data_IF_114169470244
#
_entry.id   IF_114169470244
#
_cell.length_a   1.000
_cell.length_b   1.000
_cell.length_c   1.000
_cell.angle_alpha   90.00
_cell.angle_beta   90.00
_cell.angle_gamma   90.00
#
_symmetry.space_group_name_H-M   'P 1'
#
loop_
_entity.id
_entity.type
_entity.pdbx_description
1 polymer ?
#
# COMPACT_ATOMS: atom_id res chain seq x y z
N UNK A 1 -42.60 -72.06 8.21
CA UNK A 1 -41.70 -73.05 7.63
C UNK A 1 -40.43 -72.02 7.87
N UNK A 2 -39.55 -72.59 8.82
CA UNK A 2 -38.15 -71.83 8.93
C UNK A 2 -37.08 -73.19 8.38
N UNK A 3 -36.09 -73.05 7.85
CA UNK A 3 -35.76 -74.20 7.37
C UNK A 3 -34.52 -73.46 8.22
N UNK A 4 -33.30 -74.41 8.69
CA UNK A 4 -31.72 -74.31 8.95
C UNK A 4 -31.02 -75.04 7.84
N UNK A 5 -30.05 -74.50 7.89
CA UNK A 5 -28.99 -75.95 7.97
C UNK A 5 -27.30 -74.06 6.63
N UNK A 6 -26.41 -74.72 7.35
CA UNK A 6 -25.71 -75.53 8.46
C UNK A 6 -24.30 -74.66 8.58
N UNK A 7 -23.33 -74.18 9.48
CA UNK A 7 -22.43 -73.66 9.68
C UNK A 7 -20.99 -74.79 9.38
N UNK A 8 -20.20 -74.08 8.86
CA UNK A 8 -18.88 -74.21 8.53
C UNK A 8 -17.99 -72.86 8.73
N UNK A 9 -17.46 -73.02 10.01
CA UNK A 9 -16.13 -72.66 10.73
C UNK A 9 -15.13 -72.66 10.01
N UNK A 10 -14.60 -71.95 9.47
CA UNK A 10 -12.76 -71.93 8.48
C UNK A 10 -12.25 -70.97 9.88
N UNK A 11 -11.18 -71.38 10.74
CA UNK A 11 -10.52 -70.84 11.38
C UNK A 11 -9.10 -70.19 10.17
N UNK A 12 -9.21 -69.02 9.96
CA UNK A 12 -8.44 -68.65 8.99
C UNK A 12 -7.19 -68.16 10.12
N UNK A 13 -6.42 -68.17 10.35
CA UNK A 13 -5.32 -68.11 10.93
C UNK A 13 -4.43 -66.89 10.20
N UNK A 14 -4.50 -65.75 11.22
CA UNK A 14 -4.14 -64.50 10.90
C UNK A 14 -2.67 -64.84 11.01
N UNK A 15 -1.79 -64.79 9.99
CA UNK A 15 -0.48 -64.85 9.85
C UNK A 15 -0.17 -63.12 9.55
N UNK A 16 0.51 -62.74 10.86
CA UNK A 16 0.62 -61.04 10.66
C UNK A 16 1.68 -61.33 9.87
N UNK A 17 1.84 -59.87 8.64
CA UNK A 17 2.99 -59.80 8.49
C UNK A 17 3.82 -59.51 8.86
N UNK A 18 5.17 -60.65 8.95
CA UNK A 18 6.87 -60.15 9.19
C UNK A 18 7.50 -58.62 8.88
N UNK A 19 7.10 -57.84 9.66
CA UNK A 19 8.18 -56.48 9.34
C UNK A 19 9.26 -56.87 9.32
N UNK A 20 10.04 -57.13 8.50
CA UNK A 20 11.43 -57.34 8.14
C UNK A 20 11.52 -55.85 8.25
N UNK A 21 12.36 -55.60 9.29
CA UNK A 21 12.91 -54.39 9.66
C UNK A 21 14.23 -54.19 8.39
N UNK A 22 13.91 -53.87 7.78
CA UNK A 22 15.35 -53.80 6.64
C UNK A 22 16.41 -52.71 7.38
N UNK A 23 17.31 -53.15 7.46
CA UNK A 23 18.04 -52.09 8.53
C UNK A 23 18.30 -51.33 6.89
N UNK A 24 17.81 -49.79 7.72
CA UNK A 24 18.38 -48.69 6.89
C UNK A 24 19.71 -48.66 6.37
N UNK A 25 20.40 -48.87 5.45
CA UNK A 25 21.61 -48.32 4.88
C UNK A 25 21.17 -46.53 4.66
N UNK A 26 22.27 -46.58 5.34
CA UNK A 26 22.82 -45.19 4.66
C UNK A 26 23.19 -45.01 3.54
N UNK A 27 22.31 -44.17 3.03
CA UNK A 27 22.34 -44.05 1.53
C UNK A 27 23.72 -43.29 1.24
N UNK A 28 24.49 -43.49 0.17
CA UNK A 28 25.90 -43.19 -0.29
C UNK A 28 25.14 -41.60 -0.22
N UNK A 29 26.14 -40.59 -0.74
CA UNK A 29 25.99 -39.00 -1.07
C UNK A 29 25.08 -38.74 -2.05
N UNK A 30 25.61 -39.83 -2.77
CA UNK A 30 24.64 -39.55 -4.22
C UNK A 30 23.25 -39.98 -3.97
N UNK A 31 23.01 -40.48 -2.73
CA UNK A 31 21.16 -41.39 -2.82
C UNK A 31 20.58 -39.98 -1.96
N UNK A 32 21.45 -39.08 -1.61
CA UNK A 32 21.00 -37.90 -0.67
C UNK A 32 20.85 -36.91 -1.65
N UNK A 33 22.32 -36.96 -2.45
CA UNK A 33 22.19 -35.65 -3.49
C UNK A 33 22.31 -36.18 -4.63
N UNK A 34 21.26 -36.34 -5.35
CA UNK A 34 20.85 -37.01 -6.63
C UNK A 34 21.30 -35.36 -7.14
N UNK A 35 21.88 -35.91 -8.37
CA UNK A 35 22.52 -34.84 -9.56
C UNK A 35 21.37 -35.05 -10.02
N UNK A 36 20.46 -33.38 -11.24
CA UNK A 36 19.84 -33.48 -12.22
C UNK A 36 20.54 -34.19 -13.57
N UNK A 37 19.92 -34.68 -14.41
CA UNK A 37 20.38 -35.48 -15.57
C UNK A 37 19.33 -34.14 -16.56
N UNK A 38 20.40 -33.49 -17.33
CA UNK A 38 19.94 -32.34 -18.29
C UNK A 38 19.35 -32.54 -19.40
N UNK A 39 18.21 -32.05 -19.87
CA UNK A 39 17.99 -32.25 -21.51
C UNK A 39 16.63 -32.81 -21.78
N UNK A 40 15.95 -33.45 -20.83
CA UNK A 40 14.70 -34.34 -20.78
C UNK A 40 13.62 -33.22 -19.99
N UNK A 41 11.88 -33.23 -20.28
CA UNK A 41 11.14 -32.57 -19.95
C UNK A 41 10.87 -32.60 -18.18
N UNK A 42 10.96 -31.97 -17.23
CA UNK A 42 11.15 -32.67 -16.40
C UNK A 42 9.61 -32.16 -15.29
N UNK A 43 8.43 -31.65 -16.24
CA UNK A 43 7.40 -31.60 -15.46
C UNK A 43 7.24 -30.06 -14.24
N UNK A 44 8.62 -29.45 -15.00
CA UNK A 44 8.79 -27.81 -14.05
C UNK A 44 8.15 -27.08 -13.74
N UNK A 45 7.46 -25.94 -13.20
CA UNK A 45 7.01 -24.67 -13.12
C UNK A 45 8.10 -23.66 -12.27
N UNK A 46 7.77 -22.27 -12.70
CA UNK A 46 8.24 -21.04 -12.54
C UNK A 46 7.06 -20.28 -13.02
N UNK A 47 7.63 -18.93 -12.29
CA UNK A 47 6.95 -17.45 -12.52
C UNK A 47 7.37 -17.03 -13.45
N UNK A 48 6.99 -16.50 -14.64
CA UNK A 48 7.50 -15.20 -15.11
C UNK A 48 6.91 -14.08 -14.50
N UNK A 49 7.49 -12.69 -13.99
CA UNK A 49 7.07 -11.56 -13.41
C UNK A 49 7.38 -10.68 -13.45
N UNK A 50 6.55 -9.30 -13.61
CA UNK A 50 6.99 -8.44 -13.95
C UNK A 50 6.74 -7.20 -12.48
N UNK A 51 7.68 -6.62 -12.42
CA UNK A 51 7.47 -5.56 -11.22
C UNK A 51 7.21 -4.32 -11.54
N UNK A 52 5.76 -3.93 -10.62
CA UNK A 52 5.89 -2.51 -10.37
C UNK A 52 6.01 -1.83 -9.04
N UNK A 53 6.30 -0.54 -9.51
CA UNK A 53 7.30 0.48 -8.16
C UNK A 53 6.49 1.56 -8.08
N UNK A 54 6.23 2.20 -6.65
CA UNK A 54 6.22 3.82 -6.63
C UNK A 54 7.66 4.25 -6.60
N UNK A 55 7.22 5.09 -7.98
CA UNK A 55 8.66 6.01 -8.15
C UNK A 55 8.47 7.52 -7.38
N UNK A 56 9.06 7.70 -6.00
CA UNK A 56 8.66 8.56 -5.00
C UNK A 56 9.76 9.70 -5.52
N UNK A 57 10.48 9.46 -6.13
CA UNK A 57 11.53 11.10 -6.96
C UNK A 57 10.89 11.31 -8.23
N UNK A 58 10.48 9.98 -9.08
CA UNK A 58 10.06 10.76 -10.47
C UNK A 58 11.44 10.78 -11.27
N UNK A 59 12.10 9.81 -10.99
CA UNK A 59 13.36 10.19 -11.96
C UNK A 59 13.18 8.97 -13.09
N UNK A 60 12.60 8.08 -13.32
CA UNK A 60 11.94 6.81 -13.98
C UNK A 60 13.24 5.96 -14.12
N UNK A 61 13.71 5.62 -12.68
CA UNK A 61 14.33 4.32 -12.15
C UNK A 61 14.03 3.67 -10.98
N UNK A 62 13.98 2.98 -10.98
CA UNK A 62 14.06 2.04 -10.02
C UNK A 62 15.53 1.85 -9.06
N UNK A 63 15.27 2.75 -8.42
CA UNK A 63 16.28 2.97 -7.21
C UNK A 63 16.13 2.80 -5.53
N UNK A 64 16.87 3.18 -4.78
CA UNK A 64 17.50 3.06 -3.10
C UNK A 64 16.22 3.85 -2.82
N UNK A 65 15.14 3.73 -2.21
CA UNK A 65 14.17 4.53 -1.74
C UNK A 65 12.77 3.90 -2.43
N UNK A 66 12.32 3.71 -3.33
CA UNK A 66 11.63 3.23 -4.30
C UNK A 66 10.42 2.24 -3.61
N UNK A 67 9.87 2.12 -3.71
CA UNK A 67 8.59 1.28 -2.88
C UNK A 67 7.79 0.46 -4.09
N UNK A 68 7.84 -0.84 -3.72
CA UNK A 68 6.73 -1.81 -4.12
C UNK A 68 5.38 -1.33 -4.36
N UNK A 69 4.39 -1.63 -6.14
CA UNK A 69 2.98 -0.73 -5.79
C UNK A 69 2.56 -1.91 -5.73
N UNK A 70 1.74 -2.31 -4.94
CA UNK A 70 0.12 -3.55 -4.53
C UNK A 70 -0.95 -3.32 -5.46
N UNK A 71 -1.37 -4.42 -6.31
CA UNK A 71 -2.33 -4.17 -6.74
C UNK A 71 -2.38 -3.36 -8.25
N UNK A 72 -1.69 -3.38 -8.93
CA UNK A 72 -1.63 -2.63 -9.50
C UNK A 72 -1.80 -3.79 -11.36
N UNK A 73 -3.09 -3.42 -12.37
CA UNK A 73 -3.31 -4.18 -13.36
C UNK A 73 -2.08 -4.42 -14.05
N UNK A 74 -1.71 -5.39 -14.59
CA UNK A 74 -0.65 -6.30 -15.65
C UNK A 74 -1.62 -7.27 -16.30
N UNK A 75 -1.89 -6.77 -17.62
CA UNK A 75 -1.94 -7.95 -18.73
C UNK A 75 -0.81 -8.49 -19.39
N UNK A 76 -1.12 -9.26 -20.15
CA UNK A 76 -0.38 -10.58 -20.54
C UNK A 76 -0.85 -11.03 -21.68
N UNK A 77 -1.04 -10.52 -22.66
CA UNK A 77 -0.77 -11.03 -24.42
C UNK A 77 -0.18 -12.00 -24.88
N UNK A 78 -1.18 -13.50 -24.98
CA UNK A 78 -0.33 -15.15 -25.68
C UNK A 78 -0.05 -14.63 -26.71
N UNK A 79 0.04 -15.83 -27.22
CA UNK A 79 0.50 -16.26 -28.51
C UNK A 79 -0.50 -17.11 -29.49
N UNK A 80 -1.68 -17.23 -28.54
CA UNK A 80 -3.16 -17.82 -29.09
C UNK A 80 -3.77 -16.49 -29.37
N UNK A 81 -3.91 -15.31 -29.05
CA UNK A 81 -4.09 -13.95 -29.01
C UNK A 81 -5.40 -13.94 -27.80
N UNK A 82 -5.58 -14.83 -26.97
CA UNK A 82 -6.01 -14.61 -25.85
C UNK A 82 -5.14 -13.39 -25.10
N UNK A 83 -5.83 -12.47 -24.05
CA UNK A 83 -5.04 -12.15 -22.59
C UNK A 83 -5.16 -12.52 -21.33
N UNK A 84 -4.87 -12.45 -20.63
CA UNK A 84 -4.66 -12.53 -19.44
C UNK A 84 -4.40 -11.34 -18.11
N UNK A 85 -5.16 -11.16 -17.01
CA UNK A 85 -4.61 -9.96 -16.19
C UNK A 85 -4.24 -10.62 -14.82
N UNK A 86 -2.92 -9.98 -14.38
CA UNK A 86 -2.57 -9.83 -12.85
C UNK A 86 -2.75 -8.83 -11.71
N UNK A 87 -3.31 -8.83 -11.23
CA UNK A 87 -2.46 -7.73 -9.40
C UNK A 87 -1.34 -8.35 -9.04
N UNK A 88 -0.83 -6.97 -9.07
CA UNK A 88 1.20 -7.19 -8.37
C UNK A 88 0.30 -6.91 -6.76
N UNK A 89 1.49 -8.19 -6.11
CA UNK A 89 1.20 -8.71 -4.74
C UNK A 89 1.86 -7.82 -4.02
N UNK A 90 1.89 -8.11 -2.33
CA UNK A 90 2.41 -6.89 -1.58
C UNK A 90 4.28 -6.58 -1.85
N UNK A 91 4.85 -7.49 -3.02
CA UNK A 91 5.90 -6.82 -3.09
C UNK A 91 6.05 -6.19 -4.61
N UNK A 92 5.04 -5.75 -5.03
CA UNK A 92 5.11 -5.45 -6.22
C UNK A 92 5.20 -6.33 -7.65
N UNK A 93 5.02 -7.17 -7.54
CA UNK A 93 5.41 -8.39 -8.77
C UNK A 93 3.66 -8.47 -9.01
N UNK A 94 3.30 -8.97 -10.60
CA UNK A 94 2.35 -9.14 -11.29
C UNK A 94 3.21 -10.75 -11.97
N UNK A 95 2.94 -12.08 -11.11
CA UNK A 95 3.36 -13.32 -11.55
C UNK A 95 2.28 -13.94 -12.04
N UNK A 96 3.08 -14.35 -13.25
CA UNK A 96 2.00 -15.67 -14.28
C UNK A 96 2.85 -16.76 -14.32
N UNK A 97 2.41 -18.05 -14.03
CA UNK A 97 2.75 -19.58 -13.78
C UNK A 97 3.51 -20.03 -14.98
N UNK A 98 4.57 -19.96 -15.13
CA UNK A 98 5.20 -20.95 -16.43
C UNK A 98 5.38 -22.12 -16.25
N UNK A 99 4.90 -23.40 -17.55
CA UNK A 99 5.66 -24.47 -17.29
C UNK A 99 5.22 -24.96 -18.69
N UNK A 100 6.27 -25.14 -19.55
CA UNK A 100 6.12 -25.98 -21.08
C UNK A 100 5.43 -27.51 -20.95
N UNK A 101 4.99 -27.69 -19.54
CA UNK A 101 3.94 -29.15 -19.66
C UNK A 101 2.66 -28.98 -18.75
N UNK A 102 2.33 -28.16 -17.92
CA UNK A 102 1.66 -28.08 -17.11
C UNK A 102 0.57 -27.19 -17.44
N UNK A 103 -0.62 -27.74 -18.46
CA UNK A 103 -1.26 -27.10 -19.43
C UNK A 103 -2.45 -25.81 -19.04
N UNK A 104 -2.54 -26.16 -17.59
CA UNK A 104 -3.19 -25.62 -16.75
C UNK A 104 -2.71 -24.29 -15.86
N UNK A 105 -1.67 -23.43 -16.77
CA UNK A 105 -1.04 -22.70 -16.29
C UNK A 105 -1.33 -21.64 -17.69
N UNK A 106 -0.81 -20.21 -16.87
CA UNK A 106 -0.47 -19.19 -17.60
C UNK A 106 -0.17 -19.21 -19.02
N UNK A 107 1.30 -19.20 -18.90
CA UNK A 107 2.41 -19.09 -19.85
C UNK A 107 2.92 -20.58 -19.82
N UNK A 108 2.03 -21.26 -21.33
CA UNK A 108 2.35 -22.52 -21.25
C UNK A 108 3.16 -23.01 -22.75
N UNK A 109 3.11 -22.08 -23.50
CA UNK A 109 3.31 -22.51 -25.07
C UNK A 109 4.89 -21.78 -25.12
N UNK A 110 5.25 -22.46 -26.36
CA UNK A 110 6.10 -21.13 -26.36
C UNK A 110 6.19 -20.27 -27.66
N UNK A 111 6.69 -18.86 -27.70
CA UNK A 111 6.18 -17.84 -28.98
C UNK A 111 6.42 -16.31 -27.92
N UNK A 112 5.48 -15.65 -28.83
CA UNK A 112 5.78 -14.36 -28.44
C UNK A 112 4.79 -13.62 -27.42
N UNK A 113 5.15 -12.96 -26.30
CA UNK A 113 4.10 -12.65 -25.36
C UNK A 113 4.22 -10.78 -25.35
N UNK A 114 3.66 -10.59 -24.85
CA UNK A 114 3.57 -9.03 -24.24
C UNK A 114 2.88 -8.87 -23.30
N UNK A 115 3.55 -7.61 -22.65
CA UNK A 115 2.98 -6.99 -20.78
C UNK A 115 2.54 -5.87 -20.99
N UNK A 116 1.46 -5.41 -20.40
CA UNK A 116 1.12 -3.81 -20.50
C UNK A 116 0.39 -3.61 -18.96
N UNK A 117 1.19 -2.61 -18.44
CA UNK A 117 0.77 -2.31 -16.91
C UNK A 117 -0.20 -1.17 -16.95
N UNK A 118 -1.70 -1.24 -16.40
CA UNK A 118 -2.80 -0.54 -16.44
C UNK A 118 -2.46 0.53 -14.89
N UNK A 119 -2.20 1.87 -15.07
CA UNK A 119 -2.12 2.33 -13.94
C UNK A 119 -3.68 2.59 -13.24
N UNK A 120 -3.67 2.87 -11.56
CA UNK A 120 -4.99 3.09 -10.97
C UNK A 120 -4.77 4.24 -11.30
N UNK A 121 -6.07 4.66 -10.54
CA UNK A 121 -6.49 6.39 -10.85
C UNK A 121 -5.41 7.33 -10.06
N UNK A 122 -4.93 8.56 -10.82
CA UNK A 122 -4.20 9.35 -9.75
C UNK A 122 -2.48 8.75 -10.17
N UNK A 123 -2.14 7.81 -10.64
CA UNK A 123 -1.08 7.87 -11.27
C UNK A 123 -0.64 8.00 -12.85
N UNK A 124 0.60 8.34 -13.15
CA UNK A 124 1.16 8.53 -14.17
C UNK A 124 2.58 7.49 -14.53
N UNK A 125 2.18 6.86 -15.35
CA UNK A 125 4.14 6.25 -15.52
C UNK A 125 5.26 7.10 -15.41
N UNK A 126 6.39 6.99 -15.06
CA UNK A 126 7.35 7.59 -14.88
C UNK A 126 8.44 6.89 -15.68
N UNK A 127 8.07 5.63 -16.18
CA UNK A 127 9.00 5.10 -17.03
C UNK A 127 8.35 4.70 -18.29
N UNK A 128 9.47 4.64 -19.49
CA UNK A 128 8.90 4.62 -20.66
C UNK A 128 8.39 3.22 -21.02
N UNK A 129 8.52 2.25 -20.10
CA UNK A 129 8.22 0.86 -20.64
C UNK A 129 7.24 0.19 -20.27
N UNK A 130 6.07 1.02 -20.17
CA UNK A 130 4.81 0.68 -19.76
C UNK A 130 4.47 -0.66 -20.74
N UNK A 131 4.72 -1.05 -21.78
CA UNK A 131 4.66 -2.22 -22.23
C UNK A 131 5.68 -3.20 -22.64
N UNK A 132 6.03 -4.37 -23.04
CA UNK A 132 7.09 -4.90 -23.07
C UNK A 132 7.50 -6.37 -23.58
N UNK A 133 7.80 -6.71 -24.36
CA UNK A 133 7.55 -8.01 -24.98
C UNK A 133 8.92 -9.09 -24.45
N UNK A 134 8.49 -10.14 -24.42
CA UNK A 134 9.45 -11.19 -24.73
C UNK A 134 8.92 -12.36 -25.83
N UNK A 135 9.96 -13.43 -26.41
CA UNK A 135 10.26 -15.00 -26.85
C UNK A 135 9.91 -15.58 -25.37
N UNK A 136 8.89 -16.38 -25.52
CA UNK A 136 9.95 -17.60 -24.60
C UNK A 136 9.38 -18.79 -25.44
N UNK A 137 10.53 -19.63 -25.31
CA UNK A 137 11.35 -20.68 -25.81
C UNK A 137 11.33 -22.22 -24.34
N UNK A 138 10.77 -23.39 -25.56
CA UNK A 138 10.90 -24.67 -24.56
C UNK A 138 12.51 -24.85 -24.28
N UNK A 139 12.99 -25.23 -23.27
CA UNK A 139 14.35 -25.18 -22.30
C UNK A 139 14.43 -26.39 -21.35
N UNK A 140 14.48 -27.47 -21.95
CA UNK A 140 13.97 -29.25 -20.99
C UNK A 140 15.33 -28.91 -20.34
N UNK A 141 14.71 -29.02 -18.79
CA UNK A 141 15.28 -29.28 -17.54
C UNK A 141 15.65 -28.12 -16.71
N UNK A 142 15.02 -26.39 -17.74
CA UNK A 142 14.84 -25.11 -16.92
C UNK A 142 13.72 -25.63 -15.74
N UNK A 143 13.66 -24.26 -14.99
CA UNK A 143 12.91 -24.57 -13.75
C UNK A 143 11.08 -24.95 -14.02
N UNK A 144 10.78 -24.11 -15.22
CA UNK A 144 9.68 -24.38 -16.24
C UNK A 144 9.07 -24.98 -17.24
N UNK A 145 10.76 -25.72 -18.00
CA UNK A 145 11.07 -26.33 -18.74
C UNK A 145 10.31 -25.13 -20.18
N UNK A 146 11.06 -24.31 -19.67
CA UNK A 146 11.05 -22.88 -20.77
C UNK A 146 11.32 -22.07 -20.04
N UNK A 147 11.87 -20.82 -20.99
CA UNK A 147 12.32 -19.90 -20.49
C UNK A 147 12.14 -18.71 -21.87
N UNK A 148 12.00 -17.06 -20.74
CA UNK A 148 11.93 -15.95 -21.55
C UNK A 148 13.38 -15.47 -22.11
N UNK A 149 13.51 -14.81 -23.36
CA UNK A 149 14.67 -14.67 -23.78
C UNK A 149 15.18 -13.40 -23.64
N UNK A 150 14.43 -12.57 -23.28
CA UNK A 150 14.75 -11.47 -22.29
C UNK A 150 13.53 -11.46 -21.29
N UNK A 151 14.15 -10.71 -19.89
CA UNK A 151 13.25 -10.26 -18.69
C UNK A 151 12.60 -9.35 -18.71
N UNK A 152 11.38 -8.71 -17.89
CA UNK A 152 10.88 -7.42 -17.64
C UNK A 152 11.98 -6.64 -17.09
N UNK A 153 11.69 -5.53 -17.49
CA UNK A 153 12.35 -4.75 -16.67
C UNK A 153 11.50 -3.68 -15.39
N UNK A 154 11.42 -3.54 -14.93
CA UNK A 154 10.71 -2.67 -13.33
C UNK A 154 9.60 -1.53 -14.74
N UNK A 155 8.29 -0.86 -13.53
CA UNK A 155 7.65 -0.11 -14.02
C UNK A 155 7.29 0.60 -13.29
N UNK A 156 7.81 2.43 -13.21
CA UNK A 156 7.44 3.07 -12.11
C UNK A 156 6.00 3.85 -12.33
N UNK A 157 5.60 4.33 -11.30
CA UNK A 157 4.19 5.09 -11.19
C UNK A 157 4.36 5.82 -9.87
N UNK A 158 4.14 6.76 -10.46
CA UNK A 158 4.08 8.21 -9.38
C UNK A 158 2.65 8.90 -9.38
N UNK A 159 2.50 9.20 -7.98
CA UNK A 159 0.43 9.89 -8.22
C UNK A 159 0.73 10.80 -8.73
N UNK A 160 -0.47 11.00 -9.03
CA UNK A 160 -0.47 12.32 -9.69
C UNK A 160 -0.77 13.90 -9.07
N UNK A 161 0.18 14.99 -8.73
CA UNK A 161 0.44 15.69 -7.68
C UNK A 161 -0.73 16.58 -7.24
N UNK A 162 -1.38 16.80 -6.30
CA UNK A 162 -2.31 17.86 -6.26
C UNK A 162 -2.23 18.55 -5.10
N UNK A 163 -2.62 20.29 -5.08
CA UNK A 163 -3.40 20.26 -3.45
C UNK A 163 -4.26 21.04 -3.55
N UNK A 164 -5.48 20.58 -2.72
CA UNK A 164 -6.50 20.14 -2.40
C UNK A 164 -7.55 20.61 -1.04
N UNK A 165 -8.81 20.85 -1.12
CA UNK A 165 -8.94 20.96 0.00
C UNK A 165 -10.45 21.75 0.17
N UNK A 166 -11.32 21.71 1.77
CA UNK A 166 -12.44 22.41 1.22
C UNK A 166 -12.31 23.79 1.86
N UNK A 167 -13.00 24.81 0.97
CA UNK A 167 -13.24 26.14 1.69
C UNK A 167 -14.35 26.52 1.93
N UNK A 168 -14.98 27.82 2.40
CA UNK A 168 -16.17 28.14 2.44
C UNK A 168 -16.57 28.76 0.72
N UNK A 169 -17.84 28.65 0.86
CA UNK A 169 -18.38 29.37 -0.30
C UNK A 169 -18.15 30.60 -0.66
N UNK A 170 -17.41 31.04 -2.28
CA UNK A 170 -17.10 32.28 -2.55
C UNK A 170 -15.54 32.80 -2.24
N UNK A 171 -14.88 31.70 -1.07
CA UNK A 171 -13.25 31.87 -1.22
C UNK A 171 -12.34 32.18 -2.13
N UNK A 172 -11.88 32.94 -2.38
CA UNK A 172 -10.74 33.00 -3.34
C UNK A 172 -9.26 32.42 -2.90
N UNK A 173 -8.80 31.32 -3.41
CA UNK A 173 -7.72 30.49 -3.27
C UNK A 173 -6.54 30.98 -4.41
N UNK A 174 -5.65 31.25 -4.08
CA UNK A 174 -4.34 31.53 -4.78
C UNK A 174 -3.09 30.53 -4.29
N UNK A 175 -2.07 30.35 -5.56
CA UNK A 175 -1.37 28.91 -5.26
C UNK A 175 -0.16 29.15 -5.70
N UNK A 176 0.85 29.82 -4.83
CA UNK A 176 1.85 30.44 -5.39
C UNK A 176 3.30 28.94 -5.37
N UNK A 177 3.83 28.98 -6.62
CA UNK A 177 4.38 27.79 -6.30
C UNK A 177 6.08 27.84 -6.43
N UNK A 178 6.99 27.14 -6.16
CA UNK A 178 8.50 26.76 -6.09
C UNK A 178 9.21 28.08 -7.19
N UNK A 179 8.34 28.52 -8.39
CA UNK A 179 8.55 28.94 -9.66
C UNK A 179 8.66 30.86 -9.48
N UNK A 180 7.96 31.15 -8.13
CA UNK A 180 7.26 32.15 -7.28
C UNK A 180 6.02 32.73 -8.51
N UNK A 181 5.70 31.71 -9.40
CA UNK A 181 4.21 32.06 -10.25
C UNK A 181 3.08 31.46 -9.16
N UNK A 182 2.35 32.94 -9.69
CA UNK A 182 0.65 32.28 -8.75
C UNK A 182 -0.54 32.04 -9.68
N UNK A 183 -1.40 30.96 -9.50
CA UNK A 183 -2.34 30.45 -9.94
C UNK A 183 -3.25 30.53 -9.04
N UNK A 184 -5.37 31.02 -9.86
CA UNK A 184 -5.91 31.67 -8.66
C UNK A 184 -6.76 29.82 -8.95
N UNK A 185 -6.76 28.72 -7.85
CA UNK A 185 -7.72 27.23 -8.27
C UNK A 185 -9.05 28.02 -7.81
N UNK A 186 -9.80 27.23 -9.14
CA UNK A 186 -10.68 26.60 -9.46
C UNK A 186 -12.03 25.78 -8.12
N UNK A 187 -12.75 26.87 -7.49
CA UNK A 187 -13.19 26.35 -6.09
C UNK A 187 -14.35 26.07 -6.89
N UNK A 188 -14.82 24.93 -6.76
CA UNK A 188 -16.56 24.24 -6.93
C UNK A 188 -17.38 24.51 -6.18
N UNK A 189 -19.01 24.26 -6.76
CA UNK A 189 -19.74 24.59 -5.95
C UNK A 189 -20.66 24.00 -4.76
N UNK A 190 -19.43 22.68 -4.43
CA UNK A 190 -19.41 22.35 -2.93
C UNK A 190 -18.41 22.59 -2.27
N UNK A 191 -17.80 23.80 -2.93
CA UNK A 191 -16.44 24.54 -1.40
C UNK A 191 -15.24 23.50 -1.98
N UNK A 192 -15.18 22.64 -2.62
CA UNK A 192 -14.12 22.13 -2.82
C UNK A 192 -13.08 22.82 -4.02
N UNK A 193 -11.57 22.70 -3.61
CA UNK A 193 -10.93 22.64 -4.75
C UNK A 193 -9.82 22.09 -4.79
N UNK A 194 -9.05 22.11 -6.06
CA UNK A 194 -8.15 21.05 -6.21
C UNK A 194 -7.15 21.77 -7.85
N UNK A 195 -6.04 21.82 -7.32
CA UNK A 195 -5.25 22.09 -8.53
C UNK A 195 -4.05 21.34 -8.46
N UNK A 196 -3.70 20.54 -10.20
CA UNK A 196 -2.33 20.18 -10.18
C UNK A 196 -1.03 21.22 -10.21
N UNK A 197 -0.15 20.01 -9.33
CA UNK A 197 1.29 20.89 -8.81
C UNK A 197 2.25 20.05 -9.15
N UNK A 198 3.66 20.70 -9.01
CA UNK A 198 5.15 20.16 -9.04
C UNK A 198 5.78 19.78 -7.66
N UNK A 199 7.02 19.03 -7.42
CA UNK A 199 7.06 18.83 -6.18
C UNK A 199 7.84 20.29 -5.71
N UNK A 200 7.83 20.51 -4.93
CA UNK A 200 8.15 21.61 -3.77
C UNK A 200 7.69 22.55 -2.97
N UNK A 201 8.29 23.63 -2.69
CA UNK A 201 7.60 24.60 -1.70
C UNK A 201 6.75 25.69 -2.26
N UNK A 202 5.14 25.54 -1.98
CA UNK A 202 4.31 25.99 -2.07
C UNK A 202 3.35 27.39 -1.19
N UNK A 203 2.87 28.39 -1.30
CA UNK A 203 2.26 29.20 -0.61
C UNK A 203 0.53 28.63 -0.71
N UNK A 204 -0.25 28.93 -0.07
CA UNK A 204 -1.71 29.01 -0.46
C UNK A 204 -2.18 29.76 0.17
N UNK A 205 -2.79 31.40 -0.40
CA UNK A 205 -3.56 32.45 0.30
C UNK A 205 -4.81 31.86 0.11
N UNK A 206 -5.32 31.77 1.09
CA UNK A 206 -7.01 32.00 1.17
C UNK A 206 -7.62 33.38 1.62
N UNK A 207 -8.36 33.68 0.64
CA UNK A 207 -9.39 34.93 1.43
C UNK A 207 -10.70 34.85 1.17
N UNK A 208 -11.83 35.20 2.14
CA UNK A 208 -13.39 35.79 2.28
C UNK A 208 -13.87 36.35 3.23
N UNK A 209 -14.23 36.83 3.18
CA UNK A 209 -15.25 37.99 3.97
C UNK A 209 -14.26 38.81 4.50
N UNK A 210 -13.06 39.51 4.08
CA UNK A 210 -12.12 40.16 4.64
C UNK A 210 -11.19 39.26 5.97
N UNK A 211 -11.31 38.07 5.76
CA UNK A 211 -10.15 36.69 6.45
C UNK A 211 -9.65 36.45 5.39
N UNK A 212 -8.09 36.51 5.62
CA UNK A 212 -7.11 35.95 5.40
C UNK A 212 -6.49 35.10 5.99
N UNK A 213 -5.72 34.14 5.32
CA UNK A 213 -5.07 33.08 5.87
C UNK A 213 -3.74 32.39 5.18
N UNK A 214 -2.84 32.19 5.11
CA UNK A 214 -1.47 31.61 4.55
C UNK A 214 -0.96 30.56 4.92
N UNK A 215 -1.37 29.30 4.19
CA UNK A 215 0.10 28.09 4.48
C UNK A 215 1.05 28.06 3.32
N UNK A 216 1.97 27.74 4.35
CA UNK A 216 3.11 27.13 3.65
C UNK A 216 2.87 25.17 3.41
N UNK A 217 3.17 25.13 2.10
CA UNK A 217 2.94 23.68 2.35
C UNK A 217 4.22 23.12 1.14
N UNK A 218 4.80 22.05 1.81
CA UNK A 218 5.45 21.23 1.07
C UNK A 218 5.11 19.85 0.19
N UNK A 219 5.27 19.65 -0.91
CA UNK A 219 4.90 18.65 -1.87
C UNK A 219 5.71 18.11 -2.28
N UNK A 220 5.99 16.64 -1.56
CA UNK A 220 6.65 15.88 -1.64
C UNK A 220 6.53 14.59 -2.93
N UNK A 221 6.20 13.50 -2.85
CA UNK A 221 5.72 12.30 -3.49
C UNK A 221 4.44 11.89 -3.61
N UNK A 222 3.23 12.93 -2.59
CA UNK A 222 2.05 12.63 -2.55
C UNK A 222 0.80 13.82 -2.91
N UNK A 223 0.00 13.83 -3.70
CA UNK A 223 -1.11 14.49 -3.08
C UNK A 223 -1.10 14.88 -2.14
N UNK A 224 -1.74 16.17 -1.98
CA UNK A 224 -1.70 17.05 -0.24
C UNK A 224 -3.39 17.68 -0.41
N UNK A 225 -3.75 17.53 0.72
CA UNK A 225 -5.02 17.61 1.60
C UNK A 225 -4.82 18.54 2.27
N UNK A 226 -6.13 19.98 2.36
CA UNK A 226 -5.14 20.36 3.69
C UNK A 226 -6.70 20.48 4.34
N UNK A 227 -6.39 20.67 5.41
CA UNK A 227 -7.62 21.50 6.48
C UNK A 227 -8.59 22.70 5.72
N UNK A 228 -9.93 22.38 6.19
CA UNK A 228 -11.31 23.27 5.66
C UNK A 228 -10.57 24.28 6.22
N UNK A 229 -10.40 25.36 4.94
CA UNK A 229 -10.12 26.74 5.52
C UNK A 229 -12.30 27.14 5.72
N UNK A 230 -12.17 27.75 7.32
CA UNK A 230 -13.58 28.33 7.84
C UNK A 230 -13.90 29.72 7.61
N UNK A 231 -12.96 30.44 6.99
CA UNK A 231 -13.19 31.84 6.80
C UNK A 231 -13.64 32.46 8.24
N UNK A 232 -13.68 32.14 9.45
CA UNK A 232 -13.46 32.67 10.49
C UNK A 232 -12.12 33.74 11.16
N UNK A 233 -11.87 34.20 10.74
CA UNK A 233 -10.76 34.59 11.39
C UNK A 233 -10.53 34.87 12.96
N UNK A 234 -9.49 34.19 13.70
CA UNK A 234 -8.99 34.61 14.93
C UNK A 234 -7.46 35.10 14.61
N UNK A 235 -6.98 35.43 15.66
CA UNK A 235 -5.30 35.83 15.23
C UNK A 235 -4.55 34.29 14.93
N UNK A 236 -3.32 34.36 14.36
CA UNK A 236 -2.56 33.20 13.28
C UNK A 236 -2.18 32.89 15.01
N UNK A 237 -2.15 31.90 15.36
CA UNK A 237 -2.13 30.90 16.51
C UNK A 237 -0.28 30.20 16.24
N UNK A 238 0.62 30.57 16.19
CA UNK A 238 2.14 30.45 15.72
C UNK A 238 2.46 29.22 16.18
N UNK A 239 2.86 28.13 15.01
CA UNK A 239 3.13 26.79 15.07
C UNK A 239 4.25 26.54 16.63
N UNK A 240 3.89 25.48 17.12
CA UNK A 240 4.70 25.05 18.54
C UNK A 240 6.40 24.54 17.87
N UNK A 241 7.12 24.84 18.99
CA UNK A 241 8.50 24.85 18.58
C UNK A 241 9.55 23.39 18.08
N UNK A 242 8.87 22.64 18.85
CA UNK A 242 10.01 21.20 18.52
C UNK A 242 8.58 20.70 17.45
N UNK A 243 9.52 19.99 16.70
CA UNK A 243 8.95 19.26 15.87
C UNK A 243 9.15 17.50 15.79
N UNK A 244 7.78 16.87 15.60
CA UNK A 244 8.42 15.44 15.52
C UNK A 244 7.92 14.52 14.68
N UNK A 245 8.32 13.62 13.72
CA UNK A 245 7.30 12.47 13.14
C UNK A 245 7.89 11.45 13.66
N UNK A 246 6.49 10.24 13.51
CA UNK A 246 6.43 9.20 14.29
C UNK A 246 5.92 8.36 13.19
N UNK A 247 6.95 7.46 12.68
CA UNK A 247 7.16 6.54 11.43
C UNK A 247 6.52 5.14 11.58
N UNK A 248 6.35 5.00 13.41
CA UNK A 248 6.34 3.44 13.76
C UNK A 248 7.37 2.58 13.28
N UNK A 249 8.25 2.73 12.96
CA UNK A 249 9.59 1.53 12.75
C UNK A 249 10.29 0.91 13.55
N UNK A 250 10.93 2.26 14.68
CA UNK A 250 11.29 2.06 15.75
C UNK A 250 10.62 1.14 17.05
N UNK A 251 8.96 0.98 16.42
CA UNK A 251 8.28 0.42 17.70
C UNK A 251 8.73 -0.86 17.68
N UNK A 252 9.63 -1.76 16.86
CA UNK A 252 10.03 -3.07 16.72
C UNK A 252 10.92 -3.12 16.11
N UNK A 253 11.80 -4.43 16.25
CA UNK A 253 12.77 -4.81 15.57
C UNK A 253 12.46 -6.28 14.71
N UNK A 254 11.05 -6.70 14.91
CA UNK A 254 10.69 -7.83 14.55
C UNK A 254 8.97 -7.95 13.90
N UNK A 255 9.04 -8.38 12.74
CA UNK A 255 7.40 -8.43 12.42
C UNK A 255 6.82 -8.96 13.24
N UNK A 256 5.77 -7.99 13.16
CA UNK A 256 4.25 -8.82 14.32
C UNK A 256 3.26 -7.48 14.04
N UNK A 257 1.95 -7.58 15.14
CA UNK A 257 1.05 -6.58 15.05
C UNK A 257 0.88 -6.26 16.50
N UNK A 258 1.01 -5.04 17.03
CA UNK A 258 0.88 -4.31 18.23
C UNK A 258 0.38 -2.93 18.64
N UNK A 259 -0.54 -2.85 19.69
CA UNK A 259 -0.76 -1.65 20.00
C UNK A 259 0.13 -1.22 20.22
N UNK A 260 0.19 0.33 19.28
CA UNK A 260 0.54 2.01 19.85
C UNK A 260 1.21 2.24 21.46
N UNK A 261 1.97 1.44 21.77
CA UNK A 261 1.74 2.06 23.73
C UNK A 261 1.38 3.58 23.73
N UNK A 262 0.70 4.04 24.63
CA UNK A 262 0.84 5.36 25.18
C UNK A 262 2.39 5.62 25.84
N UNK A 263 2.34 7.26 25.51
CA UNK A 263 3.96 7.36 25.67
C UNK A 263 5.40 7.26 24.57
N UNK A 264 4.70 7.15 23.49
CA UNK A 264 5.53 6.45 22.64
C UNK A 264 5.31 8.17 21.54
N UNK A 265 6.66 8.37 21.57
CA UNK A 265 6.40 9.72 20.70
C UNK A 265 6.27 11.03 21.88
N UNK A 266 6.12 10.28 22.93
CA UNK A 266 5.68 11.06 24.05
C UNK A 266 3.74 11.94 23.55
N UNK A 267 3.14 11.07 23.35
CA UNK A 267 1.84 11.36 22.97
C UNK A 267 1.18 9.79 23.64
N UNK A 268 -0.11 10.16 24.27
CA UNK A 268 -1.27 9.08 24.23
C UNK A 268 -1.81 8.68 23.60
N UNK A 269 -1.60 7.60 23.38
CA UNK A 269 -2.23 6.27 21.59
C UNK A 269 -3.47 5.48 22.58
N UNK A 270 -4.57 5.67 21.53
CA UNK A 270 -5.76 4.47 21.74
C UNK A 270 -6.38 3.94 20.93
N UNK A 271 -6.25 2.96 20.44
CA UNK A 271 -6.90 1.50 19.51
C UNK A 271 -6.36 2.15 18.11
N UNK A 272 -5.26 2.07 18.22
CA UNK A 272 -3.73 2.40 17.01
C UNK A 272 -3.02 1.00 16.83
N UNK A 273 -3.09 0.56 16.12
CA UNK A 273 -1.84 -0.57 15.77
C UNK A 273 -1.06 -0.27 14.67
N UNK A 274 0.23 -0.88 15.07
CA UNK A 274 1.19 -0.97 14.04
C UNK A 274 1.70 -2.64 13.53
N UNK A 275 1.90 -2.41 12.05
CA UNK A 275 3.01 -3.62 11.57
C UNK A 275 3.64 -3.25 10.58
N UNK A 276 4.61 -4.43 10.59
CA UNK A 276 5.28 -4.56 9.22
C UNK A 276 3.99 -4.28 8.01
N UNK A 277 4.29 -3.32 7.10
CA UNK A 277 3.09 -3.02 5.42
C UNK A 277 2.80 -4.34 4.69
N UNK A 278 3.87 -5.51 4.89
CA UNK A 278 4.00 -6.78 4.39
C UNK A 278 2.81 -7.80 5.10
N UNK A 279 2.68 -7.57 6.57
CA UNK A 279 2.21 -8.16 7.21
C UNK A 279 0.81 -8.94 7.17
N UNK A 280 -0.02 -8.62 6.30
CA UNK A 280 -1.12 -8.66 5.65
C UNK A 280 -1.09 -8.93 4.08
N UNK A 281 -2.02 -8.88 3.34
CA UNK A 281 -2.35 -9.10 2.10
C UNK A 281 -3.22 -7.50 2.07
N UNK A 282 -3.45 -6.54 2.96
CA UNK A 282 -3.97 -5.47 2.30
C UNK A 282 -3.35 -4.37 1.86
N UNK A 283 -3.40 -4.30 0.71
CA UNK A 283 -2.68 -3.71 -0.36
C UNK A 283 -2.29 -1.53 -0.15
N UNK A 284 -3.21 -1.20 0.39
CA UNK A 284 -3.68 0.10 1.22
C UNK A 284 -1.89 0.40 1.99
N UNK A 285 -1.98 -0.83 3.13
CA UNK A 285 -0.92 -1.16 3.95
C UNK A 285 0.51 -0.51 3.22
N UNK A 286 0.49 -1.42 2.31
CA UNK A 286 1.63 -1.33 1.09
C UNK A 286 2.20 -0.28 0.81
N UNK A 287 0.66 0.15 0.17
CA UNK A 287 0.69 1.76 -0.96
C UNK A 287 0.62 2.70 -0.29
N UNK A 288 0.49 3.09 1.50
CA UNK A 288 0.28 4.25 2.16
C UNK A 288 1.68 4.14 2.73
N UNK A 289 2.97 3.05 3.15
CA UNK A 289 3.93 3.06 3.60
C UNK A 289 4.55 4.22 3.00
N UNK A 290 5.01 4.82 3.38
CA UNK A 290 6.59 6.22 3.27
C UNK A 290 7.95 6.10 3.85
N UNK A 291 7.56 5.92 5.03
CA UNK A 291 9.12 5.77 5.98
C UNK A 291 9.22 4.56 5.96
N UNK A 292 10.44 3.53 6.69
CA UNK A 292 10.82 2.48 7.26
C UNK A 292 9.44 1.19 6.28
N UNK A 293 9.71 0.06 6.94
CA UNK A 293 8.91 -0.52 6.69
C UNK A 293 7.05 -1.20 7.56
N UNK A 294 6.91 0.01 8.64
CA UNK A 294 5.84 -0.04 9.45
C UNK A 294 4.94 0.52 9.34
N UNK A 295 3.85 0.48 9.37
CA UNK A 295 2.41 1.34 9.54
C UNK A 295 1.51 1.37 10.12
N UNK A 296 0.70 2.06 10.89
CA UNK A 296 -0.14 2.43 11.71
C UNK A 296 -1.63 2.01 10.94
N UNK A 297 -2.36 1.87 11.47
CA UNK A 297 -3.84 1.46 11.68
C UNK A 297 -5.19 1.62 12.56
N UNK A 298 -6.26 2.45 12.45
CA UNK A 298 -6.83 2.08 13.66
C UNK A 298 -7.77 0.71 13.62
N UNK A 299 -7.76 0.85 15.01
CA UNK A 299 -7.91 -1.34 15.45
C UNK A 299 -9.07 -1.67 14.83
N UNK A 300 -9.54 -2.69 13.99
CA UNK A 300 -10.59 -2.96 13.41
C UNK A 300 -11.57 -2.04 12.53
N UNK A 301 -10.66 -1.22 11.64
CA UNK A 301 -11.57 0.16 11.64
C UNK A 301 -12.53 1.20 12.64
N UNK A 302 -12.55 0.75 13.67
CA UNK A 302 -12.89 1.41 14.79
C UNK A 302 -12.26 3.04 15.42
N UNK A 303 -12.50 3.56 15.53
CA UNK A 303 -12.30 5.51 16.04
C UNK A 303 -10.68 5.05 17.11
N UNK A 304 -9.95 5.52 16.29
CA UNK A 304 -8.58 5.36 17.00
C UNK A 304 -8.44 6.97 17.70
N UNK A 305 -7.61 7.27 19.04
CA UNK A 305 -7.27 8.49 19.38
C UNK A 305 -5.40 8.57 19.19
N UNK A 306 -5.10 10.35 19.64
CA UNK A 306 -4.19 10.70 20.04
C UNK A 306 -4.30 11.41 21.00
N UNK A 307 -3.82 11.88 21.72
CA UNK A 307 -4.31 12.44 23.12
C UNK A 307 -2.70 13.18 24.10
N UNK A 308 -2.91 14.25 24.59
CA UNK A 308 -2.26 14.49 25.77
C UNK A 308 -2.68 15.36 26.56
N UNK A 309 -1.78 15.57 28.02
CA UNK A 309 -2.39 16.88 28.94
C UNK A 309 -1.79 18.35 28.72
N UNK A 310 -1.05 18.09 27.51
CA UNK A 310 -0.14 19.63 27.62
C UNK A 310 -0.67 19.54 25.72
N UNK A 311 -0.86 20.96 25.55
CA UNK A 311 -1.32 21.09 23.86
C UNK A 311 -0.10 20.84 23.09
N UNK A 312 -0.78 20.14 22.16
CA UNK A 312 0.02 19.74 20.70
C UNK A 312 -0.79 20.57 19.42
N UNK A 313 0.31 20.51 18.42
CA UNK A 313 -0.28 21.13 17.23
C UNK A 313 -0.10 19.82 15.96
N UNK A 314 -1.50 18.84 15.26
CA UNK A 314 -1.48 18.25 14.78
C UNK A 314 -0.87 19.10 13.26
N UNK A 315 0.43 18.37 13.12
CA UNK A 315 0.59 19.20 11.27
C UNK A 315 0.17 18.48 10.62
N UNK A 316 -0.05 16.96 10.67
CA UNK A 316 -0.21 16.34 9.28
C UNK A 316 0.44 14.50 9.44
N UNK A 317 -0.40 13.89 8.00
CA UNK A 317 0.31 12.71 8.41
C UNK A 317 -0.61 12.05 7.01
N UNK A 318 0.36 11.18 6.45
CA UNK A 318 -0.10 9.91 5.36
C UNK A 318 -1.23 9.08 5.40
N UNK A 319 -2.04 9.06 4.46
CA UNK A 319 -3.28 8.46 4.83
C UNK A 319 -3.66 7.65 4.00
N UNK A 320 -4.13 6.47 3.88
CA UNK A 320 -5.03 5.76 2.48
C UNK A 320 -6.11 4.80 3.60
N UNK A 321 -6.63 3.95 2.56
CA UNK A 321 -7.33 2.89 2.76
C UNK A 321 -7.01 1.41 3.35
N UNK A 322 -6.94 0.75 4.08
CA UNK A 322 -5.98 -0.61 4.16
C UNK A 322 -6.47 -1.44 3.33
N UNK A 323 -8.03 -1.55 2.65
CA UNK A 323 -8.38 -2.60 1.82
C UNK A 323 -8.85 -1.67 0.73
N UNK A 324 -8.77 -2.70 -0.38
CA UNK A 324 -9.36 -2.48 -1.63
C UNK A 324 -11.01 -2.51 -1.52
N UNK A 325 -11.51 -2.94 -1.16
CA UNK A 325 -12.73 -3.35 -0.55
C UNK A 325 -13.17 -2.01 0.14
N UNK A 326 -12.67 -1.26 0.54
CA UNK A 326 -12.72 0.00 1.48
C UNK A 326 -12.11 1.16 0.47
N UNK A 327 -11.95 0.88 -1.10
CA UNK A 327 -11.77 2.07 -2.15
C UNK A 327 -12.89 3.20 -2.13
N UNK A 328 -12.30 4.79 -1.86
CA UNK A 328 -13.31 5.51 -1.61
C UNK A 328 -14.01 6.29 -0.20
N UNK A 329 -13.31 5.45 1.04
CA UNK A 329 -13.75 5.20 1.92
C UNK A 329 -13.70 6.72 2.49
N UNK A 330 -14.55 7.37 3.67
CA UNK A 330 -14.14 9.02 4.01
C UNK A 330 -13.09 8.81 5.63
N UNK A 331 -12.29 9.34 5.45
CA UNK A 331 -11.53 9.50 6.37
C UNK A 331 -12.25 10.84 7.20
N UNK A 332 -12.64 10.56 8.80
CA UNK A 332 -12.97 11.09 9.37
C UNK A 332 -11.75 12.24 10.77
N UNK A 333 -11.44 13.45 10.40
CA UNK A 333 -10.35 13.64 11.87
C UNK A 333 -11.42 15.02 12.25
N UNK A 334 -11.71 14.19 13.92
CA UNK A 334 -12.11 15.37 14.85
C UNK A 334 -11.01 15.76 15.89
N UNK A 335 -10.98 16.87 16.09
CA UNK A 335 -9.94 17.37 17.65
C UNK A 335 -10.78 18.49 18.18
N UNK A 336 -9.55 18.56 19.42
CA UNK A 336 -10.38 19.22 20.51
C UNK A 336 -9.83 19.99 21.32
N UNK A 337 -9.98 20.89 21.89
CA UNK A 337 -9.12 21.77 22.66
C UNK A 337 -9.48 21.14 24.33
N UNK A 338 -9.26 20.83 25.09
CA UNK A 338 -9.83 20.36 26.58
C UNK A 338 -11.14 19.60 25.81
N UNK A 339 -12.24 20.06 26.03
CA UNK A 339 -13.64 19.25 25.86
C UNK A 339 -14.23 20.33 24.68
N UNK A 340 -13.93 21.22 24.02
CA UNK A 340 -14.31 22.00 23.21
C UNK A 340 -13.54 21.50 21.96
N UNK A 341 -14.80 21.28 20.75
CA UNK A 341 -14.64 20.85 19.48
C UNK A 341 -13.97 21.81 18.51
N UNK A 342 -12.75 21.82 17.99
CA UNK A 342 -11.79 23.18 17.44
C UNK A 342 -11.99 22.05 15.73
N UNK A 343 -12.17 20.93 15.08
CA UNK A 343 -11.61 20.87 14.26
C UNK A 343 -12.64 19.77 13.68
N UNK A 344 -12.99 19.52 12.39
CA UNK A 344 -13.90 18.52 11.44
C UNK A 344 -13.84 18.23 10.30
N UNK A 345 -12.78 17.69 10.00
CA UNK A 345 -11.85 17.04 8.65
C UNK A 345 -12.36 16.41 7.75
N UNK A 346 -12.82 16.25 6.78
CA UNK A 346 -13.45 14.65 5.70
C UNK A 346 -12.38 14.78 4.25
N UNK A 347 -11.86 13.74 3.92
CA UNK A 347 -11.25 13.35 2.68
C UNK A 347 -11.49 12.02 2.88
N UNK A 348 -11.51 11.72 1.18
CA UNK A 348 -11.43 10.44 0.54
C UNK A 348 -10.01 9.33 0.64
N UNK A 349 -9.98 8.46 1.07
CA UNK A 349 -9.04 7.27 1.38
C UNK A 349 -8.99 6.46 -0.08
N UNK A 350 -8.25 6.05 -0.26
CA UNK A 350 -7.82 5.04 -1.26
C UNK A 350 -6.77 3.78 -0.80
N UNK A 351 -7.05 2.57 -1.46
CA UNK A 351 -6.28 1.81 -1.30
C UNK A 351 -5.41 1.77 -2.52
N UNK A 352 -5.02 2.21 -3.34
CA UNK A 352 -4.50 1.83 -4.57
C UNK A 352 -3.40 3.34 -4.44
N UNK A 353 -3.21 3.97 -3.35
CA UNK A 353 -2.37 5.45 -3.17
C UNK A 353 -2.56 5.62 -1.70
N UNK A 354 -1.77 6.98 -1.84
CA UNK A 354 -1.60 7.87 -0.84
C UNK A 354 -2.15 9.23 -0.83
N UNK A 355 -2.34 9.98 0.36
CA UNK A 355 -2.68 11.20 0.23
C UNK A 355 -2.27 11.68 1.73
N UNK A 356 -1.45 13.17 1.50
CA UNK A 356 -0.70 13.71 2.70
C UNK A 356 -1.92 15.13 3.10
N UNK A 357 -2.30 14.28 4.36
CA UNK A 357 -3.10 15.53 5.29
C UNK A 357 -2.45 16.55 5.65
N UNK A 358 -2.58 18.12 4.79
CA UNK A 358 -1.94 18.96 5.83
C UNK A 358 -3.02 19.78 6.47
N UNK A 359 -2.89 19.06 7.94
CA UNK A 359 -4.07 19.41 8.94
C UNK A 359 -3.87 20.92 9.69
N UNK A 360 -2.69 21.62 10.11
CA UNK A 360 -2.55 22.42 10.68
C UNK A 360 -3.15 23.07 12.45
N UNK A 361 -3.55 22.11 12.59
CA UNK A 361 -3.99 21.90 13.80
C UNK A 361 -3.52 22.37 15.01
N UNK A 362 -3.56 23.52 15.08
CA UNK A 362 -2.84 24.03 16.81
C UNK A 362 -3.64 24.00 17.71
N UNK A 363 -2.42 24.39 18.82
CA UNK A 363 -3.26 23.33 20.45
C UNK A 363 -4.20 22.83 20.66
N UNK A 364 -3.92 21.32 20.17
CA UNK A 364 -5.19 20.43 20.51
C UNK A 364 -4.35 19.67 21.75
N UNK A 365 -5.57 18.95 22.23
CA UNK A 365 -5.32 18.02 23.29
C UNK A 365 -5.58 16.34 22.74
N UNK A 366 -6.52 16.49 22.05
CA UNK A 366 -7.29 15.35 21.32
C UNK A 366 -7.45 15.04 19.94
N UNK A 367 -6.91 14.18 19.12
CA UNK A 367 -7.45 13.81 17.85
C UNK A 367 -8.08 12.27 17.87
N UNK A 368 -9.00 12.39 16.85
CA UNK A 368 -9.93 11.33 17.02
C UNK A 368 -9.44 11.26 15.51
N UNK A 369 -9.23 10.13 15.28
CA UNK A 369 -9.28 9.55 13.28
C UNK A 369 -9.74 8.37 13.57
N UNK A 370 -11.05 8.41 12.56
CA UNK A 370 -11.94 7.22 12.50
C UNK A 370 -12.38 7.01 10.75
N UNK A 371 -12.98 6.26 10.19
CA UNK A 371 -13.52 6.44 8.80
C UNK A 371 -14.93 6.50 9.04
N UNK A 372 -16.04 6.90 7.72
CA UNK A 372 -17.22 6.98 7.66
C UNK A 372 -17.44 5.14 7.95
N UNK A 373 -17.32 4.41 7.62
CA UNK A 373 -17.92 3.20 7.57
C UNK A 373 -17.02 2.30 8.16
N UNK A 374 -16.38 2.43 9.12
CA UNK A 374 -15.58 1.57 10.41
C UNK A 374 -14.65 0.84 9.29
N UNK A 375 -13.72 1.38 8.01
CA UNK A 375 -13.16 0.51 7.59
C UNK A 375 -11.43 1.32 8.14
N UNK A 376 -10.67 0.32 8.21
CA UNK A 376 -9.10 0.75 8.25
C UNK A 376 -8.83 1.86 7.63
N UNK A 377 -8.05 2.64 8.39
CA UNK A 377 -7.34 3.87 7.89
C UNK A 377 -5.86 3.35 7.79
N UNK A 378 -5.04 3.56 6.96
CA UNK A 378 -3.63 3.49 7.60
C UNK A 378 -3.03 4.53 7.25
N UNK A 379 -2.04 4.37 8.15
CA UNK A 379 -1.75 6.00 8.77
C UNK A 379 0.11 5.89 8.65
N UNK A 380 0.90 6.90 8.34
CA UNK A 380 2.33 7.04 8.56
C UNK A 380 2.81 8.20 8.25
N UNK A 381 3.91 8.18 9.00
CA UNK A 381 4.75 9.52 9.34
C UNK A 381 3.81 10.44 10.20
N UNK A 382 3.52 10.49 11.40
CA UNK A 382 2.50 11.17 12.12
C UNK A 382 3.21 12.30 12.33
N UNK A 383 3.00 13.41 11.97
CA UNK A 383 4.00 14.54 12.13
C UNK A 383 2.97 16.03 13.27
N UNK A 384 3.54 15.79 14.28
CA UNK A 384 3.31 16.79 15.27
C UNK A 384 4.04 18.25 15.93
N UNK A 385 3.73 18.51 16.63
CA UNK A 385 4.84 19.60 17.31
C UNK A 385 4.30 19.79 18.83
N UNK A 386 5.28 19.57 19.44
CA UNK A 386 4.82 20.34 20.87
C UNK A 386 5.70 21.23 21.68
N UNK A 387 5.69 21.65 22.68
CA UNK A 387 5.73 22.56 23.46
C UNK A 387 7.36 21.90 23.87
N UNK A 388 8.53 23.22 24.41
CA UNK A 388 9.36 22.89 24.88
C UNK A 388 9.35 22.18 26.28
#
# INVERSE_FOLDING_TARGET
MKRRLWFSVIVAAAIGPATVGGAARAGSADDYYPKRVWGSLEGGQMNTSLLVFRDLNRNGVYDLGDRPMSRVAVELDKPDGSTIMRLTNAGGFANFRMSATQRNFEVVDAGHYAFRVVPPPGYSFTTGNASQESDYVVSPGSPGDMIAKTTTHPVGLAADLTISGAVAAGTRVVLTGPDGLSAAAKVGPDGRFSAAVAPGEWLVDFSAGGATERRHVVVGAAPVVLSAFQGKGGPAVAPLPVEHVVGFDDLMTSPGVFEVPSGYGGLGWYNLVAMHQRFTDGPGYVNTTMSGEFIAYNSSGHPAQVFSDKPFDFTGAYFGAGWDDAEGETLILKAWRGDESAYDDRLVLSANGLVYFAADYRRITRLEIRTQHYWQAAIDDFAYRTGP
#
